data_IF_410657916833
#
_entry.id   IF_410657916833
#
_cell.length_a   1.000
_cell.length_b   1.000
_cell.length_c   1.000
_cell.angle_alpha   90.00
_cell.angle_beta   90.00
_cell.angle_gamma   90.00
#
_symmetry.space_group_name_H-M   'P 1'
#
loop_
_entity.id
_entity.type
_entity.pdbx_description
1 polymer ?
#
# COMPACT_ATOMS: atom_id res chain seq x y z
N UNK A 1 -37.62 -31.24 -26.75
CA UNK A 1 -36.79 -30.67 -25.76
C UNK A 1 -35.55 -31.22 -25.74
N UNK A 2 -34.57 -30.58 -25.93
CA UNK A 2 -33.31 -30.98 -25.02
C UNK A 2 -32.81 -31.26 -23.88
N UNK A 3 -33.00 -32.43 -23.29
CA UNK A 3 -32.44 -32.30 -22.04
C UNK A 3 -31.04 -31.08 -21.68
N UNK A 4 -30.73 -30.86 -20.53
CA UNK A 4 -30.42 -30.28 -19.89
C UNK A 4 -28.74 -30.85 -19.75
N UNK A 5 -27.70 -30.26 -20.38
CA UNK A 5 -26.43 -31.37 -19.93
C UNK A 5 -26.06 -30.40 -18.30
N UNK A 6 -25.94 -31.24 -17.61
CA UNK A 6 -24.99 -30.89 -16.50
C UNK A 6 -23.77 -30.64 -16.52
N UNK A 7 -23.64 -29.20 -16.28
CA UNK A 7 -22.50 -29.06 -16.18
C UNK A 7 -20.83 -29.38 -15.52
N UNK A 8 -20.39 -30.93 -15.91
CA UNK A 8 -19.39 -30.71 -15.16
C UNK A 8 -18.54 -30.46 -14.85
N UNK A 9 -18.45 -29.28 -13.25
CA UNK A 9 -17.28 -29.16 -13.21
C UNK A 9 -16.16 -30.31 -12.78
N UNK A 10 -15.26 -30.27 -14.15
CA UNK A 10 -13.79 -30.97 -13.67
C UNK A 10 -13.51 -30.54 -12.29
N UNK A 11 -13.62 -31.03 -11.32
CA UNK A 11 -12.80 -31.03 -10.20
C UNK A 11 -11.54 -31.19 -10.59
N UNK A 12 -10.58 -29.39 -10.59
CA UNK A 12 -9.61 -29.56 -10.78
C UNK A 12 -8.41 -30.98 -9.55
N UNK A 13 -8.09 -31.53 -10.86
CA UNK A 13 -6.63 -32.07 -10.32
C UNK A 13 -6.05 -31.74 -8.60
N UNK A 14 -5.76 -32.55 -7.61
CA UNK A 14 -4.84 -31.58 -6.29
C UNK A 14 -3.53 -31.26 -7.08
N UNK A 15 -3.30 -30.63 -7.67
CA UNK A 15 -2.05 -30.24 -8.23
C UNK A 15 -1.58 -29.52 -6.70
N UNK A 16 -0.58 -30.26 -6.41
CA UNK A 16 0.52 -30.09 -5.11
C UNK A 16 0.56 -28.74 -5.09
N UNK A 17 -0.29 -27.11 -4.59
CA UNK A 17 0.25 -26.10 -4.85
C UNK A 17 1.22 -26.05 -4.07
N UNK A 18 2.15 -25.13 -4.27
CA UNK A 18 3.41 -25.12 -3.65
C UNK A 18 3.35 -24.12 -1.99
N UNK A 19 3.98 -25.25 -1.35
CA UNK A 19 3.39 -24.80 0.13
C UNK A 19 4.18 -23.34 -0.06
N UNK A 20 3.28 -22.52 -0.48
CA UNK A 20 3.43 -21.04 0.40
C UNK A 20 2.81 -20.77 1.94
N UNK A 21 4.52 -21.06 2.97
CA UNK A 21 4.61 -21.45 3.81
C UNK A 21 4.05 -19.54 4.55
N UNK A 22 2.88 -19.30 4.09
CA UNK A 22 2.27 -18.19 4.54
C UNK A 22 1.13 -18.62 5.27
N UNK A 23 0.15 -19.88 4.98
CA UNK A 23 -0.88 -20.44 5.50
C UNK A 23 -1.25 -21.25 6.43
N UNK A 24 0.07 -21.48 7.54
CA UNK A 24 -0.48 -22.43 8.25
C UNK A 24 -1.08 -21.82 9.47
N UNK A 25 -1.94 -21.75 10.04
CA UNK A 25 -3.07 -21.30 10.30
C UNK A 25 -2.87 -21.83 11.72
N UNK A 26 -2.13 -23.05 12.49
CA UNK A 26 -2.01 -23.59 13.57
C UNK A 26 -0.74 -22.68 14.41
N UNK A 27 0.36 -22.18 13.55
CA UNK A 27 1.81 -21.42 14.93
C UNK A 27 1.07 -19.84 14.70
N UNK A 28 0.14 -18.78 13.92
CA UNK A 28 0.68 -17.91 13.90
C UNK A 28 -0.58 -17.22 14.89
N UNK A 29 0.18 -16.31 16.17
CA UNK A 29 -0.44 -15.71 17.22
C UNK A 29 -0.98 -14.20 16.55
N UNK A 30 -2.68 -14.37 15.69
CA UNK A 30 -2.89 -13.00 15.55
C UNK A 30 -3.50 -12.46 16.40
N UNK A 31 -3.67 -12.95 17.36
CA UNK A 31 -3.59 -11.78 18.53
C UNK A 31 -2.99 -10.88 19.17
N UNK A 32 -1.45 -11.43 19.22
CA UNK A 32 -0.17 -10.89 19.27
C UNK A 32 0.03 -9.74 17.82
N UNK A 33 0.08 -10.31 16.49
CA UNK A 33 0.10 -9.59 15.27
C UNK A 33 -0.37 -8.58 15.77
N UNK A 34 -1.82 -8.63 15.70
CA UNK A 34 -2.81 -7.27 15.50
C UNK A 34 -2.59 -6.21 16.67
N UNK A 35 -1.82 -6.83 17.94
CA UNK A 35 -1.91 -5.47 18.94
C UNK A 35 -0.56 -5.26 18.70
N UNK A 36 0.30 -5.44 18.13
CA UNK A 36 1.86 -5.07 17.91
C UNK A 36 1.42 -3.87 16.69
N UNK A 37 0.30 -3.98 15.69
CA UNK A 37 0.55 -2.96 14.63
C UNK A 37 -0.64 -1.93 15.45
N UNK A 38 -1.42 -2.06 16.40
CA UNK A 38 -2.12 -1.37 16.91
C UNK A 38 -1.55 -0.37 18.38
N UNK A 39 -0.39 -1.17 18.88
CA UNK A 39 1.03 -0.39 19.82
C UNK A 39 1.86 0.66 18.56
N UNK A 40 1.52 0.47 17.23
CA UNK A 40 2.73 0.87 16.95
C UNK A 40 4.39 0.50 16.61
N UNK A 41 4.14 -0.53 17.42
CA UNK A 41 5.33 -1.63 17.30
C UNK A 41 5.57 -2.09 16.19
N UNK A 42 4.51 -2.71 14.97
CA UNK A 42 4.68 -2.87 13.92
C UNK A 42 6.05 -2.65 12.71
N UNK A 43 6.72 -3.93 12.13
CA UNK A 43 7.59 -3.54 11.29
C UNK A 43 6.90 -3.25 9.79
N UNK A 44 7.59 -2.28 9.20
CA UNK A 44 7.05 -2.50 7.64
C UNK A 44 6.60 -3.19 6.74
N UNK A 45 6.84 -4.74 7.46
CA UNK A 45 6.26 -6.00 6.49
C UNK A 45 5.38 -6.45 7.44
N UNK A 46 5.05 -6.01 9.03
CA UNK A 46 3.33 -6.34 9.46
C UNK A 46 2.88 -5.68 9.18
N UNK A 47 2.93 -4.13 8.52
CA UNK A 47 2.09 -3.39 7.59
C UNK A 47 2.01 -4.04 6.27
N UNK A 48 2.71 -3.98 5.52
CA UNK A 48 2.36 -4.88 4.04
C UNK A 48 1.58 -6.02 4.35
N UNK A 49 1.84 -7.20 5.53
CA UNK A 49 0.79 -8.40 5.21
C UNK A 49 -0.40 -7.97 6.05
N UNK A 50 -0.85 -6.89 6.67
CA UNK A 50 -2.33 -6.70 7.50
C UNK A 50 -2.88 -7.06 6.85
N UNK A 51 -3.42 -6.53 5.60
CA UNK A 51 -4.79 -6.90 4.84
C UNK A 51 -4.66 -8.53 4.12
N UNK A 52 -3.75 -9.30 4.10
CA UNK A 52 -3.85 -10.30 4.26
C UNK A 52 -4.19 -11.35 5.63
N UNK A 53 -3.36 -10.99 6.52
CA UNK A 53 -3.47 -11.34 7.49
C UNK A 53 -5.21 -11.30 8.67
N UNK A 54 -5.84 -10.22 8.45
CA UNK A 54 -7.06 -10.02 8.36
C UNK A 54 -8.05 -10.50 7.63
N UNK A 55 -7.54 -10.79 6.72
CA UNK A 55 -8.29 -11.80 5.47
C UNK A 55 -8.53 -13.72 6.26
N UNK A 56 -7.31 -13.86 6.22
CA UNK A 56 -7.00 -15.02 6.91
C UNK A 56 -7.89 -15.30 8.49
N UNK A 57 -7.87 -14.41 9.30
CA UNK A 57 -8.65 -14.43 10.75
C UNK A 57 -10.13 -14.32 10.24
N UNK A 58 -10.61 -13.37 9.09
CA UNK A 58 -11.96 -13.66 8.95
C UNK A 58 -12.39 -14.78 8.49
N UNK A 59 -11.63 -15.28 7.36
CA UNK A 59 -12.19 -16.76 7.20
C UNK A 59 -12.19 -17.86 7.87
N UNK A 60 -11.00 -17.62 8.58
CA UNK A 60 -10.99 -18.98 9.80
C UNK A 60 -11.87 -18.48 10.82
N UNK A 61 -12.33 -17.21 11.22
CA UNK A 61 -13.34 -17.40 11.89
C UNK A 61 -14.86 -17.22 11.67
N UNK A 62 -14.99 -17.53 10.56
CA UNK A 62 -16.31 -17.80 9.66
C UNK A 62 -15.93 -19.68 9.49
N UNK A 63 -15.50 -20.42 9.27
CA UNK A 63 -15.30 -21.58 9.05
C UNK A 63 -14.85 -22.44 10.17
N UNK A 64 -15.10 -21.92 11.08
CA UNK A 64 -14.96 -21.93 12.69
C UNK A 64 -16.70 -21.96 13.19
N UNK A 65 -17.42 -21.54 12.73
CA UNK A 65 -18.85 -20.60 12.97
C UNK A 65 -19.02 -20.07 14.17
N UNK A 66 -17.53 -19.09 14.23
CA UNK A 66 -17.17 -17.95 15.19
C UNK A 66 -17.67 -17.05 14.43
N UNK A 67 -18.43 -15.90 15.28
CA UNK A 67 -18.91 -15.19 14.68
C UNK A 67 -17.79 -13.76 14.91
N UNK A 68 -17.17 -13.42 13.68
CA UNK A 68 -15.97 -12.59 13.53
C UNK A 68 -16.27 -11.52 14.20
N UNK A 69 -14.79 -10.90 14.46
CA UNK A 69 -14.82 -9.73 15.54
C UNK A 69 -15.08 -8.46 14.60
N UNK A 70 -16.13 -7.25 15.48
CA UNK A 70 -16.99 -6.27 15.01
C UNK A 70 -15.62 -5.53 14.35
N UNK A 71 -14.22 -5.62 14.47
CA UNK A 71 -13.32 -4.50 13.84
C UNK A 71 -13.26 -5.24 13.47
N UNK A 72 -13.44 -6.12 12.78
CA UNK A 72 -12.30 -6.87 11.28
C UNK A 72 -13.86 -6.79 10.28
N UNK A 73 -15.03 -6.87 10.87
CA UNK A 73 -16.43 -6.63 9.78
C UNK A 73 -16.71 -4.68 9.54
N UNK A 74 -16.24 -4.18 10.50
CA UNK A 74 -16.25 -2.75 10.08
C UNK A 74 -14.95 -2.58 9.49
N UNK A 75 -13.85 -2.84 9.08
CA UNK A 75 -12.60 -3.18 8.25
C UNK A 75 -12.93 -3.34 6.88
N UNK A 76 -13.55 -4.14 6.69
CA UNK A 76 -13.80 -4.92 5.62
C UNK A 76 -15.01 -4.45 5.01
N UNK A 77 -15.88 -3.80 5.91
CA UNK A 77 -17.30 -2.88 5.22
C UNK A 77 -17.12 -1.74 4.81
N UNK A 78 -15.72 -1.08 5.49
CA UNK A 78 -15.36 0.44 4.80
C UNK A 78 -14.34 0.39 3.42
N UNK A 79 -13.47 -0.99 3.33
CA UNK A 79 -12.85 -1.33 2.07
C UNK A 79 -13.63 -1.51 1.08
N UNK A 80 -15.29 -2.47 1.22
CA UNK A 80 -16.37 -2.59 0.52
C UNK A 80 -17.14 -1.49 -0.49
N UNK A 81 -16.90 -0.40 0.69
CA UNK A 81 -17.94 0.57 0.11
C UNK A 81 -16.87 1.75 -0.24
N UNK A 82 -15.61 1.46 -0.01
CA UNK A 82 -14.89 2.55 -0.83
C UNK A 82 -14.76 1.95 -2.20
N UNK A 83 -14.57 0.50 -2.46
CA UNK A 83 -14.52 0.17 -3.42
C UNK A 83 -16.04 0.38 -4.41
N UNK A 84 -17.02 0.27 -3.73
CA UNK A 84 -18.38 0.38 -4.18
C UNK A 84 -18.65 1.98 -4.68
N UNK A 85 -17.57 2.60 -3.78
CA UNK A 85 -17.43 4.10 -4.56
C UNK A 85 -16.89 4.25 -5.74
N UNK A 86 -16.08 3.26 -6.15
CA UNK A 86 -15.21 3.36 -7.25
C UNK A 86 -13.94 3.24 -7.14
N UNK A 87 -13.51 3.33 -5.96
CA UNK A 87 -12.13 2.72 -5.42
C UNK A 87 -11.55 1.75 -5.99
N UNK A 88 -9.88 1.52 -6.31
CA UNK A 88 -9.36 0.58 -7.01
C UNK A 88 -9.64 -0.88 -5.75
N UNK A 89 -9.76 -2.11 -6.38
CA UNK A 89 -9.66 -3.04 -5.68
C UNK A 89 -8.25 -3.11 -4.66
N UNK A 90 -7.03 -3.02 -5.64
CA UNK A 90 -5.99 -3.22 -5.25
C UNK A 90 -5.33 -2.26 -4.02
N UNK A 91 -6.41 -0.63 -4.30
CA UNK A 91 -5.93 0.18 -3.03
C UNK A 91 -6.70 0.08 -1.95
N UNK A 92 -7.77 -0.43 -1.65
CA UNK A 92 -8.54 -0.47 -0.46
C UNK A 92 -8.06 -1.87 0.31
N UNK A 93 -7.79 -2.52 -0.52
CA UNK A 93 -7.39 -4.31 0.03
C UNK A 93 -5.97 -4.58 -0.26
N UNK A 94 -4.88 -3.84 -0.22
CA UNK A 94 -3.31 -4.18 -0.92
C UNK A 94 -2.99 -5.39 -0.22
N UNK A 95 -2.15 -6.15 -1.20
CA UNK A 95 -2.15 -7.31 -1.23
C UNK A 95 -0.37 -7.29 -1.24
N UNK A 96 0.44 -7.74 -0.46
CA UNK A 96 1.90 -8.03 -0.67
C UNK A 96 2.23 -7.54 -2.08
N UNK A 97 1.94 -8.61 -3.11
CA UNK A 97 2.09 -8.72 -4.31
C UNK A 97 1.63 -8.42 -5.27
N UNK A 98 0.49 -7.46 -5.06
CA UNK A 98 -0.49 -6.57 -5.81
C UNK A 98 0.24 -5.09 -5.90
N UNK A 99 0.90 -4.70 -6.83
CA UNK A 99 0.95 -3.10 -7.20
C UNK A 99 -0.46 -2.38 -6.66
N UNK A 100 0.00 -1.62 -6.53
CA UNK A 100 -0.51 -0.50 -5.98
C UNK A 100 -1.30 0.82 -6.88
N UNK A 101 -2.18 1.34 -7.35
CA UNK A 101 -2.43 2.83 -8.21
C UNK A 101 -1.32 3.66 -7.57
N UNK A 102 -0.72 4.38 -8.74
CA UNK A 102 0.46 4.84 -8.47
C UNK A 102 -0.36 6.21 -8.52
N UNK A 103 -1.00 6.93 -7.39
CA UNK A 103 -1.59 8.02 -6.73
C UNK A 103 -1.07 9.97 -7.84
N UNK A 104 0.38 9.34 -8.33
CA UNK A 104 0.92 10.18 -9.23
C UNK A 104 1.68 9.55 -10.51
N UNK A 105 1.61 10.08 -11.27
CA UNK A 105 2.52 10.28 -12.46
C UNK A 105 4.07 10.13 -12.15
N UNK A 106 4.41 9.43 -13.40
CA UNK A 106 6.34 9.20 -13.18
C UNK A 106 6.71 10.49 -12.87
N UNK A 107 6.40 11.46 -13.92
CA UNK A 107 6.56 12.91 -13.39
C UNK A 107 6.19 13.71 -12.30
N UNK A 108 5.25 13.87 -12.24
CA UNK A 108 5.16 14.00 -10.47
C UNK A 108 5.93 13.42 -9.56
N UNK A 109 6.02 12.17 -9.22
CA UNK A 109 6.98 11.08 -8.56
C UNK A 109 8.13 12.01 -8.26
N UNK A 110 8.93 11.86 -9.57
CA UNK A 110 10.13 12.88 -9.85
C UNK A 110 9.94 14.21 -9.28
N UNK A 111 9.18 14.56 -9.31
CA UNK A 111 8.99 16.45 -9.09
C UNK A 111 9.26 16.74 -7.67
N UNK A 112 8.02 15.49 -6.88
CA UNK A 112 8.27 15.35 -5.35
C UNK A 112 9.44 14.63 -5.09
N UNK A 113 10.11 13.80 -5.19
CA UNK A 113 11.36 13.45 -5.03
C UNK A 113 12.80 14.59 -4.94
N UNK A 114 12.34 15.53 -6.34
CA UNK A 114 13.18 16.26 -6.26
C UNK A 114 13.14 17.39 -5.03
N UNK A 115 11.84 17.89 -4.88
CA UNK A 115 11.24 18.51 -3.85
C UNK A 115 12.19 17.88 -2.19
N UNK A 116 11.99 16.90 -1.95
CA UNK A 116 11.74 15.77 -1.10
C UNK A 116 13.66 16.22 -0.93
N UNK A 117 13.92 15.55 -1.68
CA UNK A 117 15.74 15.96 -1.49
C UNK A 117 16.26 16.66 -1.24
N UNK A 118 15.51 18.22 -1.92
CA UNK A 118 16.32 19.61 -1.57
C UNK A 118 16.38 20.02 -0.36
N UNK A 119 15.01 19.55 0.36
CA UNK A 119 14.40 20.05 2.02
C UNK A 119 15.20 19.38 2.66
N UNK A 120 15.46 18.17 2.17
CA UNK A 120 16.31 17.30 3.39
C UNK A 120 17.21 17.50 3.40
N UNK A 121 18.24 17.72 2.31
CA UNK A 121 19.46 17.96 1.82
C UNK A 121 19.84 19.72 2.49
N UNK A 122 18.78 20.43 2.85
CA UNK A 122 18.68 22.14 3.23
C UNK A 122 18.53 21.44 4.83
N UNK A 123 17.80 20.89 5.23
CA UNK A 123 17.59 20.29 6.61
C UNK A 123 18.91 19.54 6.89
N UNK A 124 19.30 19.06 6.79
CA UNK A 124 20.51 18.59 6.93
C UNK A 124 21.93 19.41 7.26
N UNK A 125 21.81 20.49 6.09
CA UNK A 125 22.81 21.21 5.73
C UNK A 125 22.55 22.63 6.00
N UNK A 126 21.97 23.08 7.25
CA UNK A 126 21.00 24.78 6.89
C UNK A 126 21.89 25.73 6.09
N UNK A 127 23.44 26.18 6.11
CA UNK A 127 24.23 26.72 5.63
C UNK A 127 24.68 26.72 3.77
N UNK A 128 23.46 25.33 3.32
CA UNK A 128 24.05 25.69 1.94
C UNK A 128 22.95 26.57 1.21
N UNK A 129 23.65 26.74 0.10
CA UNK A 129 23.01 27.77 -1.13
C UNK A 129 21.92 26.85 -1.81
N UNK A 130 20.84 28.08 -1.66
CA UNK A 130 19.82 27.11 -2.91
C UNK A 130 20.19 26.56 -3.83
N UNK A 131 21.21 27.44 -5.28
CA UNK A 131 21.96 26.77 -6.21
C UNK A 131 22.70 25.71 -6.23
N UNK A 132 23.18 25.72 -4.93
CA UNK A 132 24.02 24.54 -4.57
C UNK A 132 23.13 22.99 -4.56
N UNK A 133 21.99 23.42 -3.66
CA UNK A 133 20.73 22.26 -3.78
C UNK A 133 20.64 22.02 -4.77
N UNK A 134 20.09 22.63 -6.01
CA UNK A 134 19.36 22.54 -7.06
C UNK A 134 20.54 21.76 -7.93
N UNK A 135 21.82 22.25 -8.24
CA UNK A 135 22.69 21.68 -8.88
C UNK A 135 22.85 20.22 -8.25
N UNK A 136 22.83 19.85 -7.16
CA UNK A 136 22.84 18.39 -6.26
C UNK A 136 21.68 18.01 -6.49
N UNK A 137 21.01 18.07 -6.86
CA UNK A 137 19.46 17.46 -7.18
C UNK A 137 19.44 17.54 -9.18
N UNK A 138 19.81 18.32 -9.79
CA UNK A 138 19.97 17.77 -10.93
C UNK A 138 20.79 16.73 -11.42
N UNK A 139 22.27 17.19 -10.65
CA UNK A 139 22.97 15.94 -11.17
C UNK A 139 22.39 14.35 -10.35
N UNK A 140 21.77 14.09 -9.32
CA UNK A 140 21.16 13.34 -8.52
C UNK A 140 20.60 12.01 -9.77
N UNK A 141 19.15 13.61 -10.12
CA UNK A 141 17.55 12.91 -10.64
C UNK A 141 17.73 13.25 -11.98
N UNK A 142 19.44 13.47 -12.87
CA UNK A 142 19.60 13.59 -14.40
C UNK A 142 18.64 14.72 -14.89
N UNK A 143 18.66 15.44 -14.41
CA UNK A 143 17.66 16.80 -14.66
C UNK A 143 18.32 17.94 -15.34
N UNK A 144 17.88 18.72 -15.35
CA UNK A 144 18.55 20.14 -15.83
C UNK A 144 18.58 21.00 -14.59
N UNK A 145 19.12 21.90 -14.18
CA UNK A 145 19.24 22.84 -13.25
C UNK A 145 17.63 23.46 -13.31
N UNK A 146 17.29 24.18 -14.45
CA UNK A 146 16.22 24.95 -14.47
C UNK A 146 15.05 24.32 -14.32
N UNK A 147 14.61 22.90 -14.16
CA UNK A 147 14.26 21.71 -13.96
C UNK A 147 13.84 21.58 -12.53
N UNK A 148 14.92 21.06 -12.12
CA UNK A 148 15.14 21.02 -10.97
C UNK A 148 14.60 22.36 -9.52
N UNK A 149 14.88 23.80 -10.36
CA UNK A 149 14.04 25.04 -9.58
C UNK A 149 12.80 24.81 -9.84
N UNK A 150 12.28 25.10 -11.21
CA UNK A 150 10.73 24.28 -11.54
C UNK A 150 10.22 23.80 -10.35
N UNK A 151 10.37 22.11 -10.37
CA UNK A 151 9.71 21.22 -9.66
C UNK A 151 9.90 21.51 -8.06
N UNK A 152 11.06 22.06 -7.67
CA UNK A 152 10.96 22.77 -6.09
C UNK A 152 9.80 23.60 -5.68
N UNK A 153 9.75 24.84 -6.72
CA UNK A 153 8.98 25.71 -6.24
C UNK A 153 7.55 25.65 -6.56
N UNK A 154 7.21 24.69 -7.38
CA UNK A 154 6.11 24.08 -8.05
C UNK A 154 5.18 23.41 -6.72
N UNK A 155 5.99 22.02 -5.86
CA UNK A 155 5.75 21.61 -4.85
C UNK A 155 5.68 22.74 -3.50
N UNK A 156 6.59 23.92 -3.44
CA UNK A 156 6.43 24.49 -2.55
C UNK A 156 5.35 24.81 -2.37
N UNK A 157 5.07 25.83 -3.37
CA UNK A 157 3.52 26.73 -3.32
C UNK A 157 2.30 25.38 -3.09
N UNK A 158 2.31 24.28 -3.22
CA UNK A 158 1.47 23.52 -3.33
C UNK A 158 1.02 23.18 -1.96
N UNK A 159 2.72 22.60 -1.33
CA UNK A 159 2.37 22.67 0.24
C UNK A 159 1.66 23.80 1.26
N UNK A 160 2.39 25.33 0.72
CA UNK A 160 1.83 26.25 1.55
C UNK A 160 0.56 26.86 1.05
N UNK A 161 -0.52 26.26 -0.05
CA UNK A 161 -1.63 26.50 -0.16
C UNK A 161 -2.43 25.80 0.88
N UNK A 162 -1.80 24.45 0.85
CA UNK A 162 -2.87 23.38 2.39
C UNK A 162 -2.55 24.31 3.52
N UNK A 163 -2.36 24.81 4.22
CA UNK A 163 -2.21 25.82 5.51
C UNK A 163 -2.96 26.81 5.68
N UNK A 164 -3.46 26.98 4.44
CA UNK A 164 -4.56 28.22 4.93
C UNK A 164 -6.04 27.37 5.08
#
# INVERSE_FOLDING_TARGET
MPKNKEDDYDLIDDEEYPEYGMFSSESFDYAAFFERIRTREGTAKDHEEFTIRAMQMFCLQVWSDKKPDKWLLNYFSNQFLRVLNGAEWCDELPLPWVPQTEIWTRAEKRGLDIFCYIENTKRANPNLKMDSLFWGAADKFKTSYETARDQYYKWKKKTEHQKQ
#
